data_IF_972274179902
#
_entry.id   IF_972274179902
#
_cell.length_a   1.000
_cell.length_b   1.000
_cell.length_c   1.000
_cell.angle_alpha   90.00
_cell.angle_beta   90.00
_cell.angle_gamma   90.00
#
_symmetry.space_group_name_H-M   'P 1'
#
loop_
_entity.id
_entity.type
_entity.pdbx_description
1 polymer ?
#
# COMPACT_ATOMS: atom_id res chain seq x y z
N UNK A 1 9.44 8.12 -16.01
CA UNK A 1 8.47 7.24 -15.66
C UNK A 1 9.01 6.90 -14.08
N UNK A 2 7.73 6.75 -13.43
CA UNK A 2 7.78 6.57 -12.09
C UNK A 2 7.91 5.25 -11.80
N UNK A 3 8.92 4.99 -11.04
CA UNK A 3 9.38 3.30 -10.97
C UNK A 3 9.06 2.80 -9.65
N UNK A 4 8.73 1.62 -9.27
CA UNK A 4 8.42 1.34 -7.97
C UNK A 4 8.79 1.56 -6.53
N UNK A 5 10.09 1.84 -6.82
CA UNK A 5 10.77 2.84 -5.15
C UNK A 5 9.95 3.91 -5.50
N UNK A 6 9.76 4.74 -6.39
CA UNK A 6 8.87 6.35 -5.89
C UNK A 6 7.57 5.50 -4.65
N UNK A 7 6.59 4.57 -5.22
CA UNK A 7 5.93 4.49 -3.84
C UNK A 7 5.81 3.63 -2.95
N UNK A 8 7.08 2.88 -2.61
CA UNK A 8 7.78 2.26 -1.25
C UNK A 8 7.51 3.21 -0.30
N UNK A 9 7.47 2.70 0.66
CA UNK A 9 7.55 3.60 2.40
C UNK A 9 5.99 3.25 2.69
N UNK A 10 5.51 4.11 3.76
CA UNK A 10 4.63 3.76 4.65
C UNK A 10 3.20 4.46 4.14
N UNK A 11 1.93 3.62 4.05
CA UNK A 11 0.93 4.50 3.95
C UNK A 11 -0.03 4.30 4.86
N UNK A 12 -1.08 5.48 5.16
CA UNK A 12 -0.95 5.26 6.34
C UNK A 12 -2.68 6.07 6.68
N UNK A 13 -3.98 5.55 6.92
CA UNK A 13 -4.81 5.97 6.93
C UNK A 13 -5.20 7.58 7.91
N UNK A 14 -5.83 8.39 7.77
CA UNK A 14 -6.07 9.41 8.37
C UNK A 14 -6.23 9.38 10.01
N UNK A 15 -6.58 8.44 10.22
CA UNK A 15 -7.13 8.27 11.37
C UNK A 15 -5.63 7.05 12.44
N UNK A 16 -5.03 6.79 11.40
CA UNK A 16 -3.42 6.00 11.63
C UNK A 16 -3.61 4.55 12.29
N UNK A 17 -5.23 4.05 11.84
CA UNK A 17 -5.83 2.95 12.04
C UNK A 17 -4.96 1.62 11.15
N UNK A 18 -5.00 1.99 9.65
CA UNK A 18 -4.76 1.17 8.95
C UNK A 18 -2.88 1.82 8.41
N UNK A 19 -2.08 0.34 8.71
CA UNK A 19 -1.28 1.19 7.99
C UNK A 19 -0.34 0.32 6.81
N UNK A 20 -0.21 0.45 5.66
CA UNK A 20 0.03 -0.32 4.91
C UNK A 20 1.64 0.28 3.77
N UNK A 21 2.30 -0.92 4.53
CA UNK A 21 3.82 -1.26 4.09
C UNK A 21 4.27 -1.11 2.74
N UNK A 22 4.33 -0.34 1.68
CA UNK A 22 5.05 -0.80 0.33
C UNK A 22 6.29 -1.29 0.50
N UNK A 23 7.02 -2.53 0.40
CA UNK A 23 8.19 -3.00 0.35
C UNK A 23 8.95 -2.76 -0.64
N UNK A 24 10.19 -2.63 -0.67
CA UNK A 24 10.84 -2.84 -1.59
C UNK A 24 11.14 -3.85 -2.54
N UNK A 25 10.96 -4.13 -3.74
CA UNK A 25 10.83 -5.55 -4.44
C UNK A 25 9.47 -5.85 -4.15
N UNK A 26 7.97 -5.40 -3.97
CA UNK A 26 7.33 -5.68 -4.59
C UNK A 26 6.18 -6.10 -3.61
N UNK A 27 6.48 -6.32 -2.11
CA UNK A 27 6.25 -6.96 -1.12
C UNK A 27 5.24 -5.83 -0.46
N UNK A 28 4.07 -6.26 0.38
CA UNK A 28 3.84 -5.85 1.12
C UNK A 28 3.01 -5.87 2.48
N UNK A 29 2.64 -5.08 3.34
CA UNK A 29 2.57 -5.51 5.08
C UNK A 29 1.20 -4.75 5.51
N UNK A 30 0.30 -5.19 5.72
CA UNK A 30 -0.42 -4.44 6.31
C UNK A 30 -1.15 -4.55 7.59
N UNK A 31 -0.75 -3.97 8.38
CA UNK A 31 -1.42 -3.56 9.86
C UNK A 31 -2.85 -2.73 10.06
N UNK A 32 -3.75 -3.43 10.88
CA UNK A 32 -4.71 -2.65 11.21
C UNK A 32 -4.70 -2.61 12.56
N UNK A 33 -4.44 -1.61 13.21
CA UNK A 33 -5.16 -1.05 15.08
C UNK A 33 -3.75 -1.92 15.71
N UNK A 34 -3.83 -2.65 17.09
CA UNK A 34 -3.23 -3.54 17.24
C UNK A 34 -3.09 -4.88 16.18
N UNK A 35 -3.37 -5.12 15.50
CA UNK A 35 -2.90 -6.35 14.45
C UNK A 35 -1.50 -6.10 13.91
N UNK A 36 -0.51 -6.44 13.71
CA UNK A 36 0.38 -6.40 12.74
C UNK A 36 0.37 -7.01 11.58
N UNK A 37 0.50 -7.08 10.79
CA UNK A 37 0.65 -7.82 9.71
C UNK A 37 -0.72 -8.65 9.38
N UNK A 38 -2.08 -7.97 9.39
CA UNK A 38 -2.66 -8.40 8.79
C UNK A 38 -3.55 -9.32 7.51
N UNK A 39 -2.44 -8.26 6.68
CA UNK A 39 -2.46 -8.59 5.27
C UNK A 39 -0.58 -8.62 4.44
N UNK A 40 -0.61 -9.71 4.24
CA UNK A 40 0.78 -9.57 3.42
C UNK A 40 0.71 -9.98 2.02
N UNK A 41 1.41 -9.59 0.63
CA UNK A 41 1.52 -10.11 -0.27
C UNK A 41 2.35 -9.37 -1.35
N UNK A 42 2.09 -9.44 -2.40
CA UNK A 42 2.99 -9.09 -3.17
C UNK A 42 1.65 -8.05 -4.29
N UNK A 43 2.75 -7.25 -4.88
CA UNK A 43 1.97 -5.96 -5.79
C UNK A 43 2.77 -5.33 -6.71
N UNK A 44 2.28 -4.95 -7.55
CA UNK A 44 2.60 -4.99 -8.59
C UNK A 44 1.97 -2.98 -9.37
N UNK A 45 3.02 -2.18 -9.66
CA UNK A 45 2.42 -0.66 -10.07
C UNK A 45 2.89 -0.46 -11.62
N UNK A 46 1.67 -0.16 -12.17
CA UNK A 46 1.80 -0.15 -13.40
C UNK A 46 1.47 1.34 -14.00
N UNK A 47 2.19 2.66 -14.09
CA UNK A 47 2.43 4.38 -14.16
C UNK A 47 1.65 4.92 -13.25
N UNK A 48 0.58 4.89 -12.20
CA UNK A 48 -0.60 4.76 -11.14
C UNK A 48 -1.38 4.08 -10.49
N UNK A 49 -1.65 2.97 -11.31
CA UNK A 49 -2.57 2.10 -10.71
C UNK A 49 -1.30 0.97 -9.75
N UNK A 50 -1.85 0.31 -8.85
CA UNK A 50 -1.27 -0.68 -7.80
C UNK A 50 -1.92 -2.16 -8.03
N UNK A 51 -1.71 -2.77 -8.35
CA UNK A 51 -2.58 -4.33 -8.10
C UNK A 51 -1.69 -5.02 -7.04
N UNK A 52 -2.71 -5.84 -6.48
CA UNK A 52 -1.81 -6.34 -5.10
C UNK A 52 -2.88 -7.67 -5.38
N UNK A 53 -1.83 -9.19 -4.94
CA UNK A 53 -2.01 -10.98 -4.61
C UNK A 53 -1.55 -10.93 -3.19
N UNK A 54 -1.86 -11.24 -2.11
CA UNK A 54 -1.76 -11.54 -1.27
C UNK A 54 -1.48 -13.04 -1.19
N UNK A 55 -0.68 -13.66 -0.02
CA UNK A 55 -0.19 -15.01 -0.15
C UNK A 55 -1.67 -16.03 -0.25
N UNK A 56 -3.08 -15.37 0.23
CA UNK A 56 -3.65 -16.46 0.31
C UNK A 56 -4.67 -16.72 -1.53
N UNK A 57 -3.91 -16.05 -2.15
CA UNK A 57 -4.46 -15.95 -3.40
C UNK A 57 -6.11 -14.78 -3.89
N UNK A 58 -6.18 -13.54 -2.87
CA UNK A 58 -6.97 -12.80 -3.11
C UNK A 58 -5.94 -11.58 -3.48
N UNK A 59 -7.38 -11.14 -4.26
CA UNK A 59 -6.54 -9.87 -5.35
C UNK A 59 -7.23 -8.37 -5.05
N UNK A 60 -6.58 -7.38 -5.01
CA UNK A 60 -7.07 -6.02 -4.91
C UNK A 60 -6.37 -5.34 -5.78
N UNK A 61 -6.74 -4.07 -5.76
CA UNK A 61 -6.52 -3.26 -6.73
C UNK A 61 -6.32 -1.51 -5.99
N UNK A 62 -5.38 -0.71 -6.76
CA UNK A 62 -5.20 0.53 -6.41
C UNK A 62 -5.27 1.21 -7.06
N UNK A 63 -5.34 2.81 -6.63
CA UNK A 63 -4.66 4.53 -7.90
C UNK A 63 -3.85 5.27 -6.62
N UNK A 64 -3.36 5.69 -7.29
CA UNK A 64 -1.62 6.69 -6.98
C UNK A 64 -2.22 8.24 -7.17
N UNK A 65 -3.68 8.88 -6.67
CA UNK A 65 -3.75 10.13 -7.43
C UNK A 65 -3.19 11.45 -6.38
N UNK A 66 -2.50 12.24 -6.88
CA UNK A 66 -2.04 13.34 -6.43
C UNK A 66 -0.92 12.81 -4.79
N UNK A 67 -0.35 11.89 -4.69
CA UNK A 67 0.49 11.72 -3.75
C UNK A 67 -0.69 11.06 -2.49
N UNK A 68 -1.34 10.48 -3.06
CA UNK A 68 -2.57 9.85 -2.03
C UNK A 68 -2.76 8.65 -2.70
N UNK A 69 -2.80 7.11 -2.20
CA UNK A 69 -2.98 5.97 -2.41
C UNK A 69 -4.12 5.49 -2.11
N UNK A 70 -5.50 5.45 -3.04
CA UNK A 70 -6.90 5.05 -3.09
C UNK A 70 -6.89 3.49 -3.35
N UNK A 71 -7.32 2.62 -2.14
CA UNK A 71 -7.56 1.59 -2.12
C UNK A 71 -8.50 0.33 -1.63
N UNK A 72 -9.37 -0.16 -1.87
CA UNK A 72 -10.43 -0.68 -1.24
C UNK A 72 -10.86 -0.40 -0.86
N UNK A 73 -11.97 1.52 -1.09
CA UNK A 73 -12.53 2.35 0.01
C UNK A 73 -11.77 3.05 0.44
N UNK A 74 -10.54 2.71 0.74
CA UNK A 74 -10.06 3.64 1.64
C UNK A 74 -9.03 4.72 1.30
N UNK A 75 -8.81 5.55 1.98
CA UNK A 75 -7.46 6.84 1.56
C UNK A 75 -6.35 6.82 2.29
N UNK A 76 -5.37 6.68 1.71
CA UNK A 76 -3.76 6.45 2.45
C UNK A 76 -3.23 7.13 2.49
N UNK A 77 -2.21 8.05 3.17
CA UNK A 77 -1.33 9.27 3.06
C UNK A 77 0.07 8.24 3.39
N UNK A 78 0.88 8.58 2.75
CA UNK A 78 2.24 8.67 2.82
C UNK A 78 3.00 9.27 3.70
N UNK A 79 3.44 8.27 4.83
CA UNK A 79 3.74 8.69 6.19
C UNK A 79 5.14 9.20 5.82
N UNK A 80 5.11 11.06 5.95
CA UNK A 80 6.66 11.42 5.33
C UNK A 80 7.59 11.40 5.97
N UNK A 81 8.81 10.40 5.68
CA UNK A 81 9.46 10.09 6.42
C UNK A 81 10.16 11.33 7.24
N UNK A 82 10.22 11.87 7.98
CA UNK A 82 10.67 12.57 9.15
C UNK A 82 12.48 12.53 8.63
#
# INVERSE_FOLDING_TARGET
>A
MKTDTDYTGMWVTRDGYIRHHLLPGGRYDEARGNRQSAYQGSYTITGNHIDYVDDTGFTADGDFRNGILYHAGMILYREGKS
#
